data_IF_486971678335
#
_entry.id   IF_486971678335
#
_cell.length_a   1.000
_cell.length_b   1.000
_cell.length_c   1.000
_cell.angle_alpha   90.00
_cell.angle_beta   90.00
_cell.angle_gamma   90.00
#
_symmetry.space_group_name_H-M   'P 1'
#
loop_
_entity.id
_entity.type
_entity.pdbx_description
1 polymer ?
#
# COMPACT_ATOMS: atom_id res chain seq x y z
N UNK A 1 -22.08 12.18 6.59
CA UNK A 1 -21.37 10.35 7.12
C UNK A 1 -20.83 10.27 5.39
N UNK A 2 -21.38 10.56 4.54
CA UNK A 2 -21.05 9.46 2.88
C UNK A 2 -20.24 10.65 2.67
N UNK A 3 -19.68 12.27 2.70
CA UNK A 3 -18.99 13.35 2.62
C UNK A 3 -17.74 12.80 3.22
N UNK A 4 -18.01 12.14 4.48
CA UNK A 4 -16.64 11.80 5.41
C UNK A 4 -15.91 10.83 4.90
N UNK A 5 -16.34 9.87 4.58
CA UNK A 5 -15.57 8.50 3.60
C UNK A 5 -15.29 9.10 2.46
N UNK A 6 -15.88 9.76 1.62
CA UNK A 6 -15.17 10.15 0.44
C UNK A 6 -14.36 11.33 0.12
N UNK A 7 -14.27 12.20 1.39
CA UNK A 7 -12.93 12.62 2.19
C UNK A 7 -12.00 11.84 2.15
N UNK A 8 -12.30 10.96 2.88
CA UNK A 8 -11.24 9.62 3.68
C UNK A 8 -10.25 9.40 2.71
N UNK A 9 -11.13 9.18 1.33
CA UNK A 9 -10.66 8.00 0.25
C UNK A 9 -9.89 9.16 -0.76
N UNK A 10 -10.18 9.95 -0.96
CA UNK A 10 -9.63 11.15 -1.82
C UNK A 10 -8.59 11.51 -0.98
N UNK A 11 -8.38 11.86 -0.11
CA UNK A 11 -7.61 12.67 0.47
C UNK A 11 -5.78 11.47 0.44
N UNK A 12 -6.40 9.67 1.08
CA UNK A 12 -5.74 8.73 0.68
C UNK A 12 -5.27 8.03 -0.27
N UNK A 13 -5.92 8.73 -1.72
CA UNK A 13 -5.56 8.25 -3.16
C UNK A 13 -4.57 9.62 -3.44
N UNK A 14 -5.06 10.95 -3.87
CA UNK A 14 -4.32 11.75 -4.31
C UNK A 14 -3.93 12.80 -3.60
N UNK A 15 -3.58 12.98 -1.90
CA UNK A 15 -2.93 14.02 -1.11
C UNK A 15 -1.37 12.82 -0.89
N UNK A 16 -2.65 11.76 -0.01
CA UNK A 16 -1.79 11.60 1.15
C UNK A 16 -1.52 9.99 0.20
N UNK A 17 -0.97 9.83 -0.78
CA UNK A 17 -0.65 8.77 -2.02
C UNK A 17 0.33 8.30 -1.34
N UNK A 18 0.44 7.13 -0.75
CA UNK A 18 1.83 6.49 -0.06
C UNK A 18 2.86 6.01 -0.74
N UNK A 19 2.61 5.96 -2.07
CA UNK A 19 4.13 5.80 -3.08
C UNK A 19 4.16 7.05 -3.67
N UNK A 20 3.74 7.89 -3.94
CA UNK A 20 4.15 9.16 -4.06
C UNK A 20 4.36 10.29 -3.01
N UNK A 21 3.76 10.57 -2.40
CA UNK A 21 4.19 11.51 -1.48
C UNK A 21 5.03 10.97 -0.30
N UNK A 22 4.77 9.64 0.37
CA UNK A 22 5.60 9.42 1.42
C UNK A 22 6.81 8.01 0.70
N UNK A 23 7.04 7.88 -0.51
CA UNK A 23 7.90 7.40 -1.15
C UNK A 23 7.96 5.91 -0.88
N UNK A 24 6.96 5.26 0.21
CA UNK A 24 6.46 3.84 0.78
C UNK A 24 6.37 2.74 -0.83
N UNK A 25 6.82 1.65 -0.50
CA UNK A 25 6.83 0.71 -1.35
C UNK A 25 7.51 0.49 -2.54
N UNK A 26 8.74 1.19 -2.79
CA UNK A 26 8.89 1.70 -3.68
C UNK A 26 10.18 0.48 -4.40
N UNK A 27 10.32 0.01 -3.67
CA UNK A 27 11.10 -1.67 -4.21
C UNK A 27 10.65 -2.17 -5.55
N UNK A 28 8.96 -2.86 -4.72
CA UNK A 28 8.38 -3.20 -5.33
C UNK A 28 8.00 -1.98 -6.92
N UNK A 29 7.30 -1.08 -6.85
CA UNK A 29 7.14 0.05 -7.52
C UNK A 29 8.09 0.39 -8.28
N UNK A 30 9.69 0.10 -8.31
CA UNK A 30 10.30 0.26 -9.62
C UNK A 30 10.72 -0.75 -10.17
N UNK A 31 10.39 -1.99 -9.71
CA UNK A 31 11.11 -3.64 -9.90
C UNK A 31 9.87 -4.39 -11.03
N UNK A 32 8.74 -3.98 -10.72
CA UNK A 32 7.36 -4.32 -11.34
C UNK A 32 6.66 -2.98 -12.56
N UNK A 33 7.27 -2.00 -12.47
CA UNK A 33 6.66 -0.68 -13.36
C UNK A 33 7.29 -0.77 -15.01
N UNK A 34 8.32 -2.16 -15.01
CA UNK A 34 8.22 -2.05 -16.20
C UNK A 34 7.50 -2.76 -17.50
N UNK A 35 6.27 -3.66 -16.99
CA UNK A 35 5.24 -3.48 -17.34
C UNK A 35 4.09 -3.38 -17.41
N UNK A 36 3.51 -2.69 -18.05
CA UNK A 36 1.90 -2.58 -17.45
C UNK A 36 1.00 -3.85 -17.29
N UNK A 37 1.05 -4.72 -17.90
CA UNK A 37 0.41 -5.89 -17.29
C UNK A 37 0.72 -6.70 -16.13
N UNK A 38 1.85 -6.76 -15.61
CA UNK A 38 2.27 -6.86 -14.21
C UNK A 38 1.93 -5.54 -13.47
N UNK A 39 2.39 -4.14 -13.55
CA UNK A 39 1.86 -3.33 -12.82
C UNK A 39 0.50 -3.41 -12.69
N UNK A 40 -0.07 -3.57 -13.28
CA UNK A 40 -1.66 -3.53 -12.78
C UNK A 40 -2.30 -4.94 -12.15
N UNK A 41 -1.52 -5.94 -12.42
CA UNK A 41 -1.93 -7.55 -11.36
C UNK A 41 -1.40 -6.88 -10.01
N UNK A 42 -0.04 -6.60 -10.02
CA UNK A 42 0.53 -5.85 -8.69
C UNK A 42 -0.45 -4.96 -8.10
N UNK A 43 -0.81 -4.43 -8.71
CA UNK A 43 -1.12 -3.06 -8.37
C UNK A 43 -3.11 -3.52 -7.71
N UNK A 44 -3.69 -5.01 -8.46
CA UNK A 44 -4.67 -5.28 -7.94
C UNK A 44 -4.09 -6.20 -6.36
N UNK A 45 -3.05 -6.89 -7.08
CA UNK A 45 -3.04 -7.56 -5.37
C UNK A 45 -2.85 -6.34 -4.29
N UNK A 46 -1.85 -5.75 -4.30
CA UNK A 46 -2.17 -5.07 -2.87
C UNK A 46 -3.30 -3.86 -2.92
N UNK A 47 -4.16 -3.97 -3.64
CA UNK A 47 -5.34 -3.44 -3.00
C UNK A 47 -6.15 -4.57 -2.49
N UNK A 48 -5.91 -5.62 -2.72
CA UNK A 48 -6.79 -6.53 -1.77
C UNK A 48 -5.90 -6.76 -0.41
N UNK A 49 -4.91 -7.16 -0.76
CA UNK A 49 -4.10 -7.14 0.17
C UNK A 49 -4.23 -6.00 1.25
N UNK A 50 -4.37 -4.68 0.92
CA UNK A 50 -4.79 -3.45 1.95
C UNK A 50 -5.95 -3.17 2.85
N UNK A 51 -6.69 -3.71 1.58
CA UNK A 51 -8.55 -3.48 1.73
C UNK A 51 -8.45 -4.97 3.32
N UNK A 52 -7.62 -6.37 3.32
CA UNK A 52 -8.04 -7.15 4.32
C UNK A 52 -7.31 -6.78 5.27
N UNK A 53 -5.55 -6.40 5.42
CA UNK A 53 -4.83 -6.51 6.49
C UNK A 53 -5.30 -4.75 7.44
N UNK A 54 -5.29 -4.02 6.64
CA UNK A 54 -5.52 -2.66 7.15
C UNK A 54 -6.15 -3.01 8.33
N UNK A 55 -7.87 -3.23 7.78
CA UNK A 55 -8.98 -3.39 8.65
C UNK A 55 -8.50 -4.46 9.95
N UNK A 56 -7.86 -5.41 9.68
CA UNK A 56 -7.48 -6.49 10.53
C UNK A 56 -6.83 -6.14 11.54
N UNK A 57 -5.52 -5.41 10.93
CA UNK A 57 -4.47 -4.43 12.26
C UNK A 57 -5.18 -3.46 13.12
N UNK A 58 -6.55 -2.95 12.41
CA UNK A 58 -7.59 -2.53 13.49
C UNK A 58 -7.56 -2.52 14.48
N UNK A 59 -8.42 -3.50 13.96
CA UNK A 59 -9.18 -5.10 14.85
C UNK A 59 -8.19 -4.97 16.26
N UNK A 60 -7.13 -6.13 15.60
CA UNK A 60 -5.61 -6.15 16.80
C UNK A 60 -5.24 -4.97 17.43
N UNK A 61 -5.07 -3.91 17.02
CA UNK A 61 -4.54 -2.78 17.69
C UNK A 61 -5.79 -2.53 18.67
N UNK A 62 -6.73 -2.55 18.49
CA UNK A 62 -8.04 -1.66 19.45
C UNK A 62 -8.11 -3.26 20.11
N UNK A 63 -7.91 -3.93 20.31
CA UNK A 63 -8.87 -5.49 21.23
C UNK A 63 -7.26 -6.05 21.94
N UNK A 64 -6.12 -5.85 21.32
CA UNK A 64 -4.80 -6.36 22.03
C UNK A 64 -3.91 -5.62 22.28
N UNK A 65 -3.36 -4.59 21.11
CA UNK A 65 -2.19 -3.61 21.55
C UNK A 65 -2.25 -2.60 22.56
N UNK A 66 -3.54 -1.86 22.11
CA UNK A 66 -3.98 -0.68 22.74
C UNK A 66 -4.02 -0.92 24.23
N UNK A 67 -3.37 0.27 24.83
CA UNK A 67 -3.29 0.49 26.29
C UNK A 67 -4.40 0.01 27.03
N UNK A 68 -4.57 -0.89 28.09
CA UNK A 68 -5.62 -1.84 28.77
C UNK A 68 -6.49 -2.20 27.68
N UNK A 69 -6.36 -2.84 26.42
CA UNK A 69 -6.77 -3.26 26.03
C UNK A 69 -7.18 -5.30 26.28
N UNK A 70 -6.42 -5.51 27.01
CA UNK A 70 -6.26 -6.53 27.75
C UNK A 70 -6.96 -6.78 28.96
N UNK A 71 -7.69 -5.65 30.19
CA UNK A 71 -8.58 -5.27 31.04
C UNK A 71 -8.97 -6.75 31.29
N UNK A 72 -10.21 -7.41 29.62
CA UNK A 72 -10.95 -7.87 29.83
C UNK A 72 -10.46 -9.63 30.23
N UNK A 73 -8.77 -9.64 30.50
CA UNK A 73 -8.06 -10.87 30.12
C UNK A 73 -7.53 -10.86 31.82
N UNK A 74 -7.59 -9.84 32.61
CA UNK A 74 -7.37 -9.51 34.04
C UNK A 74 -6.04 -8.89 33.76
N UNK A 75 -5.30 -8.53 32.98
CA UNK A 75 -4.23 -8.13 32.87
C UNK A 75 -4.09 -6.39 32.38
N UNK A 76 -3.60 -5.85 33.84
CA UNK A 76 -3.98 -4.52 33.94
C UNK A 76 -2.45 -3.88 33.72
N UNK A 77 -2.77 -2.51 33.38
CA UNK A 77 -1.10 -2.23 33.38
C UNK A 77 -0.29 -2.85 32.07
N UNK A 78 -0.34 -3.32 31.17
CA UNK A 78 0.24 -4.21 30.24
C UNK A 78 0.55 -2.93 28.88
N UNK A 79 1.63 -2.14 28.32
CA UNK A 79 1.20 -1.76 27.40
C UNK A 79 2.30 -2.73 25.96
N UNK A 80 1.90 -2.84 25.02
CA UNK A 80 2.32 -3.57 24.12
C UNK A 80 2.48 -3.04 23.09
N UNK A 81 2.76 -1.56 22.94
CA UNK A 81 2.73 -1.15 21.60
C UNK A 81 4.29 -1.31 20.77
N UNK A 82 4.97 -1.83 21.83
CA UNK A 82 6.56 -2.13 21.26
C UNK A 82 6.62 -3.33 20.44
N UNK A 83 5.10 -4.05 20.40
CA UNK A 83 4.82 -5.07 19.90
C UNK A 83 4.36 -4.70 18.42
N UNK A 84 3.82 -3.85 18.11
CA UNK A 84 2.49 -3.34 17.38
C UNK A 84 3.45 -3.50 15.77
N UNK A 85 4.87 -3.15 15.46
CA UNK A 85 5.50 -3.20 14.23
C UNK A 85 5.46 -4.66 13.80
N UNK A 86 6.01 -5.99 14.68
CA UNK A 86 5.80 -7.16 14.50
C UNK A 86 4.89 -7.83 14.65
N UNK A 87 3.75 -7.14 14.94
CA UNK A 87 2.37 -7.83 14.95
C UNK A 87 1.76 -7.45 13.80
N UNK A 88 1.93 -6.32 12.95
CA UNK A 88 1.32 -6.05 11.66
C UNK A 88 2.19 -6.74 10.24
N UNK A 89 3.25 -6.55 10.68
CA UNK A 89 4.47 -7.74 9.73
C UNK A 89 3.73 -8.80 9.72
N UNK A 90 3.53 -9.52 10.95
CA UNK A 90 2.66 -11.14 11.42
C UNK A 90 1.36 -10.73 10.60
N UNK A 91 0.70 -10.36 10.69
CA UNK A 91 -0.30 -10.26 10.32
C UNK A 91 -0.51 -9.94 8.43
N UNK A 92 0.47 -9.42 7.89
CA UNK A 92 0.46 -9.16 6.77
C UNK A 92 1.06 -10.18 5.97
N UNK A 93 1.98 -10.97 6.33
CA UNK A 93 2.93 -12.35 6.14
C UNK A 93 1.43 -13.46 5.91
N UNK A 94 0.63 -13.51 7.18
CA UNK A 94 -0.59 -14.28 7.06
C UNK A 94 -1.15 -14.52 5.94
N UNK A 95 -1.83 -12.89 5.81
CA UNK A 95 -2.77 -12.29 5.02
C UNK A 95 -2.33 -12.47 3.38
N UNK A 96 -1.01 -12.67 3.37
CA UNK A 96 -0.55 -12.74 1.90
C UNK A 96 -0.23 -13.87 1.56
N UNK A 97 0.53 -14.87 2.70
CA UNK A 97 0.42 -16.69 1.93
C UNK A 97 -0.77 -16.91 1.96
N UNK A 98 -2.22 -16.61 2.64
CA UNK A 98 -3.54 -17.57 2.25
C UNK A 98 -3.78 -16.84 1.06
N UNK A 99 -3.51 -15.80 0.48
CA UNK A 99 -3.96 -14.77 -0.81
C UNK A 99 -2.99 -15.74 -2.03
N UNK A 100 -1.75 -15.66 -1.31
CA UNK A 100 -1.01 -16.58 -2.59
C UNK A 100 -1.38 -17.83 -2.92
N UNK A 101 -1.85 -18.80 -1.42
CA UNK A 101 -2.79 -20.45 -1.76
C UNK A 101 -4.01 -20.03 -2.55
N UNK A 102 -3.95 -18.73 -2.41
CA UNK A 102 -5.76 -18.95 -2.92
C UNK A 102 -5.25 -18.70 -4.59
N UNK A 103 -4.75 -18.05 -5.35
CA UNK A 103 -4.44 -17.74 -6.09
C UNK A 103 -3.53 -19.02 -6.91
N UNK A 104 -2.92 -19.75 -6.46
CA UNK A 104 -2.46 -20.60 -6.74
C UNK A 104 -3.48 -21.54 -7.34
N UNK A 105 -4.35 -21.80 -6.43
CA UNK A 105 -5.69 -22.88 -6.87
C UNK A 105 -6.62 -22.62 -7.95
N UNK A 106 -6.82 -20.82 -7.33
CA UNK A 106 -7.97 -20.60 -8.73
C UNK A 106 -7.63 -19.83 -9.76
N UNK A 107 -6.46 -19.31 -9.61
CA UNK A 107 -5.80 -18.44 -11.04
C UNK A 107 -4.54 -18.50 -11.02
N UNK A 108 -4.07 -19.90 -11.45
CA UNK A 108 -2.79 -19.46 -11.79
C UNK A 108 -1.72 -18.90 -13.30
N UNK A 109 -2.67 -18.38 -13.70
CA UNK A 109 -2.14 -17.83 -14.77
C UNK A 109 -1.54 -16.58 -14.12
N UNK A 110 -2.37 -15.64 -13.23
CA UNK A 110 -2.13 -14.76 -12.12
C UNK A 110 -1.03 -15.09 -11.46
N UNK A 111 -0.75 -16.17 -10.85
CA UNK A 111 0.24 -16.75 -9.50
C UNK A 111 1.27 -16.78 -10.75
N UNK A 112 1.30 -17.51 -11.79
CA UNK A 112 2.56 -17.49 -12.55
C UNK A 112 2.88 -16.00 -12.93
N UNK A 113 2.16 -15.01 -13.30
CA UNK A 113 2.81 -13.98 -13.97
C UNK A 113 3.17 -12.84 -12.93
N UNK A 114 2.49 -13.12 -11.93
CA UNK A 114 3.09 -12.49 -10.04
C UNK A 114 4.42 -13.12 -10.10
N UNK A 115 4.32 -14.63 -10.07
CA UNK A 115 5.69 -15.36 -9.65
C UNK A 115 6.46 -14.91 -8.71
N UNK A 116 7.68 -14.69 -8.46
CA UNK A 116 9.02 -14.33 -7.25
C UNK A 116 8.42 -12.81 -7.04
N UNK A 117 7.08 -11.82 -6.89
CA UNK A 117 6.77 -10.64 -7.18
C UNK A 117 6.19 -10.87 -5.77
N UNK A 118 4.93 -12.02 -5.13
CA UNK A 118 4.46 -12.44 -4.66
C UNK A 118 4.71 -12.02 -2.97
N UNK A 119 6.07 -12.72 -2.66
CA UNK A 119 6.76 -12.49 -1.67
C UNK A 119 7.06 -10.91 -1.28
N UNK A 120 7.58 -10.38 -2.44
CA UNK A 120 7.56 -8.77 -2.14
C UNK A 120 6.70 -8.02 -1.28
N UNK A 121 5.19 -8.69 -1.99
CA UNK A 121 4.03 -7.85 -1.17
C UNK A 121 3.81 -8.05 0.32
N UNK A 122 4.75 -8.99 0.54
CA UNK A 122 4.92 -9.71 2.31
C UNK A 122 5.43 -8.73 3.17
N UNK A 123 6.29 -7.89 2.28
CA UNK A 123 7.97 -6.94 2.91
C UNK A 123 7.51 -5.28 2.51
N UNK A 124 6.42 -5.20 1.94
CA UNK A 124 5.56 -3.74 1.20
C UNK A 124 5.82 -2.92 2.21
N UNK A 125 6.78 -1.68 2.39
CA UNK A 125 6.37 -1.15 3.00
C UNK A 125 5.05 0.10 3.38
N UNK A 126 4.41 -0.14 1.96
CA UNK A 126 3.22 0.58 1.78
C UNK A 126 2.18 0.09 2.36
N UNK A 127 1.93 -1.16 2.62
CA UNK A 127 1.09 -1.92 3.17
C UNK A 127 1.45 -2.04 4.92
N UNK A 128 2.43 -1.98 5.01
CA UNK A 128 3.15 -1.88 6.40
C UNK A 128 2.79 -0.26 6.75
N UNK A 129 2.85 0.44 6.59
CA UNK A 129 2.92 1.91 6.34
C UNK A 129 1.25 2.22 6.46
N UNK A 130 0.62 2.01 5.68
CA UNK A 130 -1.04 1.50 5.86
C UNK A 130 -1.40 1.37 6.94
N UNK A 131 -1.27 0.90 7.47
CA UNK A 131 -1.62 -0.34 8.85
C UNK A 131 -1.07 0.61 9.77
N UNK A 132 0.12 1.37 9.79
CA UNK A 132 0.45 2.33 10.98
C UNK A 132 0.43 3.74 10.96
N UNK A 133 -0.02 4.15 9.80
CA UNK A 133 -0.97 5.68 9.96
C UNK A 133 -2.76 5.34 9.86
N UNK A 134 -3.17 4.52 9.59
CA UNK A 134 -4.62 4.04 10.31
C UNK A 134 -3.99 4.13 11.58
N UNK A 135 -3.30 3.46 12.35
CA UNK A 135 -3.26 4.02 13.64
C UNK A 135 -2.95 5.35 14.64
N UNK A 136 -1.87 5.59 13.70
CA UNK A 136 -1.54 7.00 13.79
C UNK A 136 -2.87 8.55 13.70
N UNK A 137 -3.86 8.00 13.27
CA UNK A 137 -4.77 9.06 12.46
C UNK A 137 -6.20 8.83 13.62
N UNK A 138 -5.38 7.09 14.13
CA UNK A 138 -7.09 6.71 15.07
C UNK A 138 -8.06 6.50 14.31
N UNK A 139 -8.11 5.54 13.57
CA UNK A 139 -9.42 6.00 12.38
C UNK A 139 -10.29 4.00 13.24
N UNK A 140 -11.91 4.94 13.05
CA UNK A 140 -12.46 3.50 13.27
C UNK A 140 -12.65 2.32 12.30
N UNK A 141 -12.87 1.22 12.69
CA UNK A 141 -13.01 -0.18 11.51
C UNK A 141 -13.29 0.25 10.60
N UNK A 142 -14.69 1.06 9.93
CA UNK A 142 -15.47 1.45 8.96
C UNK A 142 -14.42 2.54 7.83
N UNK A 143 -13.73 3.38 8.95
CA UNK A 143 -13.03 4.27 8.30
C UNK A 143 -11.64 3.59 7.90
N UNK A 144 -11.04 2.32 8.51
CA UNK A 144 -9.61 2.00 8.39
C UNK A 144 -9.96 1.28 7.12
N UNK A 145 -11.35 0.85 6.44
CA UNK A 145 -11.48 -0.32 5.32
C UNK A 145 -11.79 0.72 4.19
N UNK A 146 -12.29 2.15 4.19
CA UNK A 146 -12.19 3.01 3.20
C UNK A 146 -10.73 3.04 2.61
N UNK A 147 -10.08 3.61 4.36
CA UNK A 147 -8.52 4.31 4.56
C UNK A 147 -7.66 3.07 3.41
N UNK A 148 -7.59 2.10 3.90
CA UNK A 148 -7.03 0.79 3.30
C UNK A 148 -7.14 0.58 2.40
N UNK A 149 -8.65 0.33 1.37
CA UNK A 149 -8.62 0.34 0.03
C UNK A 149 -8.28 2.09 -0.89
N UNK A 150 -8.56 2.96 -0.46
CA UNK A 150 -7.48 4.11 -0.87
C UNK A 150 -6.41 4.23 -1.13
N UNK A 151 -5.40 3.28 0.22
CA UNK A 151 -3.99 3.51 0.44
C UNK A 151 -3.34 2.64 -0.62
N UNK A 152 -4.32 1.54 -1.16
CA UNK A 152 -4.30 0.00 -1.79
C UNK A 152 -4.43 0.92 -3.56
N UNK A 153 -5.32 1.51 -3.58
CA UNK A 153 -6.23 2.05 -4.89
C UNK A 153 -4.86 3.06 -5.29
N UNK A 154 -4.94 4.49 -4.65
CA UNK A 154 -3.92 5.28 -4.90
C UNK A 154 -2.44 4.68 -5.04
N UNK A 155 -2.02 3.59 -4.40
CA UNK A 155 -0.42 2.93 -4.98
C UNK A 155 -0.18 2.51 -6.04
N UNK A 156 -1.91 1.20 -6.35
CA UNK A 156 -1.45 0.88 -7.55
C UNK A 156 -2.01 1.81 -8.87
N UNK A 157 -3.15 2.80 -8.36
CA UNK A 157 -3.17 3.93 -9.56
C UNK A 157 -1.64 4.64 -9.96
N UNK A 158 -1.07 4.75 -8.65
CA UNK A 158 0.24 5.63 -9.30
C UNK A 158 1.55 4.31 -9.84
N UNK A 159 1.52 3.02 -9.99
CA UNK A 159 2.34 2.16 -10.53
C UNK A 159 2.04 1.84 -11.70
N UNK A 160 0.90 2.11 -12.53
CA UNK A 160 -0.22 1.80 -13.41
C UNK A 160 0.32 3.09 -14.47
N UNK A 161 0.32 4.23 -13.75
CA UNK A 161 0.98 5.43 -14.59
C UNK A 161 2.45 5.50 -14.90
N UNK A 162 3.05 5.26 -13.62
CA UNK A 162 4.74 5.33 -13.45
C UNK A 162 4.82 3.83 -15.22
N UNK A 163 4.61 2.63 -15.35
CA UNK A 163 4.64 1.70 -16.06
C UNK A 163 4.17 2.77 -17.41
N UNK A 164 3.46 2.98 -17.59
CA UNK A 164 2.63 3.63 -18.78
C UNK A 164 4.03 4.63 -19.34
N UNK A 165 4.40 5.84 -18.12
CA UNK A 165 5.64 6.79 -18.91
C UNK A 165 6.88 5.50 -19.59
N UNK A 166 6.98 4.75 -18.46
CA UNK A 166 8.21 3.82 -19.03
C UNK A 166 8.36 2.90 -20.37
N UNK A 167 6.97 3.01 -20.48
CA UNK A 167 6.77 2.01 -21.66
C UNK A 167 7.00 2.71 -22.74
N UNK A 168 6.20 4.28 -22.95
CA UNK A 168 6.75 5.36 -23.81
C UNK A 168 7.98 6.01 -23.95
N UNK A 169 8.55 5.57 -22.80
CA UNK A 169 10.09 6.12 -22.79
C UNK A 169 11.00 5.00 -23.48
N UNK A 170 10.27 3.93 -23.47
CA UNK A 170 11.86 3.29 -24.51
C UNK A 170 11.77 3.61 -25.78
N UNK A 171 11.26 4.53 -26.33
CA UNK A 171 11.42 5.33 -27.43
C UNK A 171 11.66 6.40 -27.57
N UNK A 172 12.06 6.99 -26.69
CA UNK A 172 13.33 8.31 -26.25
C UNK A 172 14.30 8.07 -26.54
N UNK A 173 14.95 8.97 -26.40
CA UNK A 173 16.52 9.07 -26.39
C UNK A 173 17.16 10.28 -25.47
N UNK A 174 17.57 9.19 -24.30
CA UNK A 174 17.65 9.15 -22.89
C UNK A 174 19.29 8.89 -22.91
N UNK A 175 20.16 10.09 -22.34
CA UNK A 175 21.55 9.72 -22.16
C UNK A 175 21.78 8.43 -21.09
N UNK A 176 23.08 7.95 -21.65
CA UNK A 176 23.30 6.57 -21.30
C UNK A 176 23.35 6.44 -19.37
N UNK A 177 23.90 7.80 -19.54
CA UNK A 177 24.43 7.70 -18.06
C UNK A 177 22.80 7.84 -16.81
N UNK A 178 21.59 8.13 -17.71
CA UNK A 178 20.41 8.45 -16.76
C UNK A 178 19.46 6.89 -17.43
N UNK A 179 19.86 6.30 -18.28
CA UNK A 179 18.77 5.10 -18.46
C UNK A 179 18.79 4.35 -17.71
N UNK A 180 17.46 3.73 -16.93
CA UNK A 180 17.17 2.90 -16.08
C UNK A 180 16.57 3.59 -15.13
N UNK A 181 17.15 3.28 -13.80
CA UNK A 181 16.85 3.91 -12.54
C UNK A 181 17.09 5.24 -12.34
N UNK A 182 18.18 5.75 -13.16
CA UNK A 182 18.00 7.49 -12.80
C UNK A 182 16.95 7.82 -13.49
N UNK A 183 16.57 7.62 -14.67
CA UNK A 183 15.18 8.45 -15.18
C UNK A 183 13.76 8.05 -14.46
N UNK A 184 13.95 6.78 -14.02
CA UNK A 184 12.56 5.93 -13.32
C UNK A 184 12.40 7.07 -12.16
N UNK A 185 13.77 7.60 -11.15
CA UNK A 185 13.51 8.40 -9.96
C UNK A 185 13.21 9.99 -10.51
N UNK A 186 13.72 10.38 -11.50
CA UNK A 186 13.10 11.37 -12.17
C UNK A 186 12.04 11.43 -12.36
N UNK A 187 11.16 10.85 -12.65
CA UNK A 187 10.06 10.35 -13.11
C UNK A 187 8.93 10.35 -12.16
N UNK A 188 9.44 9.67 -11.41
CA UNK A 188 8.80 9.74 -9.89
C UNK A 188 8.60 10.77 -9.16
N UNK A 189 9.78 11.23 -8.90
CA UNK A 189 9.87 12.84 -8.47
C UNK A 189 8.91 14.38 -9.33
N UNK A 190 9.06 13.87 -10.41
CA UNK A 190 8.21 14.64 -11.39
C UNK A 190 6.44 14.79 -10.89
N UNK A 191 6.40 13.45 -10.86
CA UNK A 191 4.85 12.60 -10.68
C UNK A 191 4.26 13.02 -9.36
N UNK A 192 5.35 12.98 -8.20
CA UNK A 192 4.96 13.54 -7.21
C UNK A 192 4.52 15.33 -7.35
N UNK A 193 5.39 15.65 -7.55
CA UNK A 193 5.34 17.50 -8.27
C UNK A 193 3.51 17.22 -8.99
N UNK A 194 3.34 16.77 -9.34
CA UNK A 194 2.02 16.28 -10.78
C UNK A 194 1.09 16.28 -9.39
N UNK A 195 1.14 15.04 -8.52
CA UNK A 195 0.16 15.04 -7.27
C UNK A 195 -0.08 15.90 -6.28
N UNK A 196 0.96 16.86 -5.92
CA UNK A 196 0.99 18.00 -5.07
C UNK A 196 0.03 18.72 -5.25
N UNK A 197 -0.33 19.38 -6.61
CA UNK A 197 -1.40 19.69 -7.31
C UNK A 197 -2.45 19.69 -6.68
N UNK A 198 -2.51 18.54 -6.43
CA UNK A 198 -4.17 18.24 -5.81
C UNK A 198 -4.25 18.29 -3.85
N UNK A 199 -3.28 19.20 -3.75
CA UNK A 199 -3.18 19.15 -1.86
C UNK A 199 -4.15 20.84 -1.46
N UNK A 200 -4.44 21.15 -2.30
CA UNK A 200 -5.02 22.63 -2.89
C UNK A 200 -6.60 22.53 -2.53
N UNK A 201 -6.77 20.77 -2.89
CA UNK A 201 -8.36 20.90 -2.80
C UNK A 201 -8.99 20.77 -1.68
N UNK A 202 -9.72 21.08 -0.79
CA UNK A 202 -10.36 20.57 0.71
C UNK A 202 -11.82 20.31 0.10
N UNK A 203 -12.58 19.57 0.62
CA UNK A 203 -13.37 18.90 0.63
C UNK A 203 -14.13 18.55 1.82
#
# INVERSE_FOLDING_TARGET
MFEHYLNIFITTVFIENIALSLFLGMCTFIAISKKIDAAFGLGIAVIVVCLITVPLNNLIYNYILREDALIWLGIEGTNLEFVELISYIGVIAASVQILEMXLDKYVPALYNALGQFLPLITVNCAILGASLFMVEKDLLFVESIVYGFGAGFGWAFAIVVLAGIREKLKYSDIPEGLKGLGMTFIIVGLMSFGFMSFGGISL
#
